data_IF_617941356858
#
_entry.id   IF_617941356858
#
_cell.length_a   1.000
_cell.length_b   1.000
_cell.length_c   1.000
_cell.angle_alpha   90.00
_cell.angle_beta   90.00
_cell.angle_gamma   90.00
#
_symmetry.space_group_name_H-M   'P 1'
#
loop_
_entity.id
_entity.type
_entity.pdbx_description
1 polymer ?
#
# COMPACT_ATOMS: atom_id res chain seq x y z
N UNK A 1 -28.62 -2.73 27.22
CA UNK A 1 -27.03 -3.18 27.03
C UNK A 1 -27.07 -4.32 26.24
N UNK A 2 -27.96 -4.77 25.62
CA UNK A 2 -27.91 -6.19 24.67
C UNK A 2 -27.54 -5.34 23.35
N UNK A 3 -28.69 -4.32 22.82
CA UNK A 3 -28.38 -3.58 21.97
C UNK A 3 -26.79 -2.88 21.60
N UNK A 4 -26.50 -1.85 22.83
CA UNK A 4 -25.02 -1.75 22.59
C UNK A 4 -24.01 -2.53 22.01
N UNK A 5 -24.31 -3.82 22.47
CA UNK A 5 -23.04 -4.69 22.70
C UNK A 5 -23.93 -5.25 21.14
N UNK A 6 -24.36 -5.67 20.50
CA UNK A 6 -24.48 -5.77 19.25
C UNK A 6 -24.02 -4.78 18.53
N UNK A 7 -24.06 -3.21 18.65
CA UNK A 7 -23.82 -2.78 17.90
C UNK A 7 -22.09 -2.28 18.01
N UNK A 8 -21.48 -2.17 18.94
CA UNK A 8 -20.00 -2.49 18.83
C UNK A 8 -19.50 -3.98 18.36
N UNK A 9 -19.95 -4.76 18.51
CA UNK A 9 -19.75 -6.20 17.64
C UNK A 9 -19.68 -5.94 16.25
N UNK A 10 -20.50 -5.17 15.41
CA UNK A 10 -21.18 -4.95 14.28
C UNK A 10 -19.91 -3.41 13.76
N UNK A 11 -19.62 -2.61 14.31
CA UNK A 11 -18.33 -2.10 14.08
C UNK A 11 -16.92 -2.87 14.19
N UNK A 12 -16.59 -3.53 15.29
CA UNK A 12 -15.59 -4.59 15.21
C UNK A 12 -15.25 -5.12 14.09
N UNK A 13 -16.37 -5.96 13.98
CA UNK A 13 -16.43 -6.94 12.34
C UNK A 13 -16.01 -6.29 11.58
N UNK A 14 -16.82 -4.72 11.20
CA UNK A 14 -16.49 -4.11 9.99
C UNK A 14 -15.11 -3.31 10.03
N UNK A 15 -14.38 -2.44 10.70
CA UNK A 15 -13.08 -1.60 11.24
C UNK A 15 -12.03 -2.72 10.98
N UNK A 16 -12.54 -3.78 11.99
CA UNK A 16 -11.30 -4.71 12.39
C UNK A 16 -10.23 -5.29 11.30
N UNK A 17 -11.19 -5.78 10.02
CA UNK A 17 -10.16 -6.34 9.18
C UNK A 17 -9.79 -5.01 8.11
N UNK A 18 -10.47 -4.26 8.01
CA UNK A 18 -9.74 -2.75 7.56
C UNK A 18 -8.39 -2.31 8.14
N UNK A 19 -8.77 -2.11 9.24
CA UNK A 19 -7.54 -1.51 9.93
C UNK A 19 -6.27 -2.46 9.75
N UNK A 20 -6.33 -4.21 9.53
CA UNK A 20 -5.35 -5.34 9.69
C UNK A 20 -5.41 -4.99 8.23
N UNK A 21 -6.17 -4.72 7.40
CA UNK A 21 -5.72 -4.65 5.56
C UNK A 21 -4.49 -3.49 5.35
N UNK A 22 -4.79 -2.42 6.13
CA UNK A 22 -4.82 -1.16 5.82
C UNK A 22 -2.87 -0.96 6.65
N UNK A 23 -2.64 -1.61 7.89
CA UNK A 23 -1.92 -1.87 8.22
C UNK A 23 -0.52 -2.74 7.29
N UNK A 24 -1.29 -3.68 7.38
CA UNK A 24 -0.47 -4.54 6.10
C UNK A 24 -0.31 -4.26 5.18
N UNK A 25 -0.36 -3.69 3.87
CA UNK A 25 -0.50 -2.33 3.38
C UNK A 25 0.46 -1.49 3.26
N UNK A 26 0.36 -0.82 4.56
CA UNK A 26 1.88 0.29 4.92
C UNK A 26 2.63 -0.89 5.09
N UNK A 27 2.93 -1.39 5.80
CA UNK A 27 4.23 -2.27 6.38
C UNK A 27 5.41 -3.13 4.38
N UNK A 28 4.22 -3.13 3.91
CA UNK A 28 4.43 -3.54 2.33
C UNK A 28 4.97 -3.32 1.61
N UNK A 29 4.14 -1.36 1.76
CA UNK A 29 4.62 -0.94 0.72
C UNK A 29 5.99 0.09 1.51
N UNK A 30 6.23 0.30 2.34
CA UNK A 30 7.53 0.80 2.97
C UNK A 30 8.94 -0.37 3.42
N UNK A 31 8.88 -0.88 3.00
CA UNK A 31 10.11 -2.17 3.22
C UNK A 31 10.45 -1.73 2.34
N UNK A 32 11.62 -0.91 2.46
CA UNK A 32 13.15 -0.90 2.12
C UNK A 32 14.15 -1.45 1.23
N UNK A 33 13.68 -2.56 2.37
CA UNK A 33 14.76 -4.19 1.55
C UNK A 33 14.29 -4.66 0.50
N UNK A 34 13.13 -4.37 0.48
CA UNK A 34 12.27 -4.99 -0.51
C UNK A 34 12.45 -4.56 -1.98
N UNK A 35 12.83 -3.24 -2.31
CA UNK A 35 13.56 -2.13 -2.88
C UNK A 35 14.63 -2.58 -3.85
N UNK A 36 15.47 -2.78 -2.61
CA UNK A 36 16.70 -2.99 -3.03
C UNK A 36 16.85 -4.42 -3.67
N UNK A 37 16.09 -5.41 -3.23
CA UNK A 37 16.18 -6.22 -3.58
C UNK A 37 16.24 -6.74 -5.04
N UNK A 38 15.01 -6.00 -5.30
CA UNK A 38 14.14 -5.98 -6.72
C UNK A 38 14.96 -4.82 -7.78
N UNK A 39 15.72 -3.79 -7.49
CA UNK A 39 16.36 -2.89 -8.19
C UNK A 39 17.54 -4.17 -8.96
N UNK A 40 18.15 -4.60 -8.00
CA UNK A 40 18.92 -5.90 -8.40
C UNK A 40 18.26 -6.71 -9.56
N UNK A 41 17.56 -7.32 -9.41
CA UNK A 41 16.55 -8.45 -9.78
C UNK A 41 16.32 -7.66 -11.12
N UNK A 42 15.86 -6.59 -10.85
CA UNK A 42 15.20 -6.31 -12.83
C UNK A 42 16.72 -5.29 -13.28
N UNK A 43 17.68 -4.96 -12.93
CA UNK A 43 18.49 -4.00 -13.29
C UNK A 43 18.09 -2.84 -13.54
N UNK A 44 17.23 -2.54 -12.84
CA UNK A 44 16.75 -1.31 -12.94
C UNK A 44 18.03 0.17 -13.09
N UNK A 45 19.29 -0.07 -12.91
CA UNK A 45 20.25 0.84 -13.17
C UNK A 45 20.32 0.94 -14.55
N UNK A 46 20.22 -0.55 -15.15
CA UNK A 46 21.00 -0.23 -16.84
C UNK A 46 19.70 0.38 -17.32
N UNK A 47 18.25 -0.07 -17.19
CA UNK A 47 16.96 0.86 -17.41
C UNK A 47 17.09 2.49 -17.52
N UNK A 48 17.36 2.81 -15.87
CA UNK A 48 16.74 4.17 -16.24
C UNK A 48 18.65 5.15 -16.18
N UNK A 49 19.49 4.38 -16.01
CA UNK A 49 20.71 4.69 -16.21
C UNK A 49 21.24 5.52 -14.91
N UNK A 50 20.73 5.26 -13.77
CA UNK A 50 20.08 5.81 -12.35
C UNK A 50 21.35 4.70 -11.57
N UNK A 51 22.14 4.88 -10.90
CA UNK A 51 22.54 4.02 -9.98
C UNK A 51 22.36 3.53 -8.60
N UNK A 52 22.49 2.29 -8.50
CA UNK A 52 21.30 2.27 -7.40
C UNK A 52 21.47 2.33 -5.89
N UNK A 53 22.69 3.45 -6.13
CA UNK A 53 23.01 4.03 -4.66
C UNK A 53 21.65 5.16 -4.81
N UNK A 54 21.87 5.97 -6.04
CA UNK A 54 21.05 6.90 -6.39
C UNK A 54 19.47 6.34 -6.29
N UNK A 55 19.22 5.37 -6.68
CA UNK A 55 17.75 4.89 -6.98
C UNK A 55 16.99 4.81 -5.28
N UNK A 56 17.93 4.12 -4.22
CA UNK A 56 17.79 4.15 -3.35
C UNK A 56 17.36 5.27 -1.98
N UNK A 57 18.45 6.35 -2.34
CA UNK A 57 17.93 7.60 -2.15
C UNK A 57 16.48 7.99 -2.83
N UNK A 58 16.00 8.16 -3.67
CA UNK A 58 14.96 8.52 -4.67
C UNK A 58 14.19 8.35 -3.92
N UNK A 59 14.55 6.86 -3.67
CA UNK A 59 13.08 5.80 -2.89
C UNK A 59 12.93 5.75 -1.41
N UNK A 60 14.11 6.44 -0.43
CA UNK A 60 13.57 7.23 0.71
C UNK A 60 13.25 7.98 0.56
N UNK A 61 13.52 9.34 -0.22
CA UNK A 61 12.63 10.19 -0.72
C UNK A 61 11.25 10.38 -0.93
N UNK A 62 11.08 9.39 -1.75
CA UNK A 62 9.82 9.71 -2.42
C UNK A 62 8.79 8.61 -1.01
N UNK A 63 9.41 7.75 -0.31
CA UNK A 63 8.74 6.89 0.87
C UNK A 63 8.55 8.30 1.69
N UNK A 64 9.38 9.00 1.96
CA UNK A 64 9.48 10.20 3.11
C UNK A 64 8.43 10.98 2.65
N UNK A 65 8.27 11.41 1.69
CA UNK A 65 7.05 12.62 0.74
C UNK A 65 5.66 11.72 0.76
N UNK A 66 5.56 10.12 0.69
CA UNK A 66 4.44 9.49 0.94
C UNK A 66 3.75 9.15 2.37
N UNK A 67 4.78 9.53 3.22
CA UNK A 67 4.47 9.29 5.14
C UNK A 67 3.99 10.91 5.53
N UNK A 68 4.35 11.83 4.36
CA UNK A 68 4.13 13.62 4.66
C UNK A 68 5.32 14.10 5.42
N UNK A 69 6.04 13.72 5.60
CA UNK A 69 7.75 13.94 5.80
C UNK A 69 8.45 15.27 5.38
N UNK A 70 7.76 14.89 3.76
CA UNK A 70 8.79 16.06 2.73
C UNK A 70 7.25 17.06 2.00
N UNK A 71 7.63 18.38 1.61
CA UNK A 71 6.47 18.85 1.26
C UNK A 71 6.37 18.51 -0.35
N UNK A 72 7.46 18.54 -0.78
CA UNK A 72 7.62 17.72 -2.50
C UNK A 72 8.36 16.78 -2.46
N UNK A 73 8.04 16.54 -3.84
CA UNK A 73 9.28 15.13 -4.58
C UNK A 73 10.27 15.61 -5.84
N UNK A 74 10.74 16.98 -5.70
CA UNK A 74 11.53 17.35 -6.59
C UNK A 74 12.93 17.02 -6.47
N UNK A 75 13.54 16.25 -6.85
CA UNK A 75 14.77 15.43 -6.91
C UNK A 75 15.82 15.42 -7.94
N UNK A 76 16.90 15.93 -8.01
CA UNK A 76 18.24 16.20 -9.18
C UNK A 76 18.89 14.97 -8.83
N UNK A 77 19.30 13.77 -9.90
CA UNK A 77 20.99 13.22 -9.60
C UNK A 77 21.23 13.04 -10.75
N UNK A 78 21.98 11.95 -10.65
CA UNK A 78 22.67 11.96 -11.95
C UNK A 78 22.27 10.93 -12.85
N UNK A 79 21.59 10.80 -13.93
CA UNK A 79 20.95 9.94 -14.83
C UNK A 79 22.03 9.90 -16.01
N UNK A 80 22.67 8.58 -16.40
CA UNK A 80 23.78 8.54 -17.40
C UNK A 80 24.57 9.49 -16.66
N UNK A 81 25.37 10.27 -17.61
CA UNK A 81 26.42 11.38 -17.43
C UNK A 81 25.94 12.92 -17.58
N UNK A 82 24.47 12.62 -17.34
CA UNK A 82 24.08 14.07 -16.73
C UNK A 82 23.01 14.48 -15.28
N UNK A 83 23.54 15.96 -14.88
CA UNK A 83 22.53 15.89 -13.66
C UNK A 83 21.01 16.20 -13.96
N UNK A 84 19.78 15.79 -13.73
CA UNK A 84 18.48 16.09 -14.57
C UNK A 84 17.71 15.64 -13.12
N UNK A 85 16.27 16.42 -13.19
CA UNK A 85 15.58 15.96 -12.56
C UNK A 85 14.60 14.70 -12.70
N UNK A 86 14.54 13.53 -11.70
CA UNK A 86 14.34 12.51 -11.67
C UNK A 86 12.57 12.41 -12.27
N UNK A 87 11.73 12.92 -11.64
CA UNK A 87 10.71 13.08 -12.34
C UNK A 87 10.08 14.10 -13.40
N UNK A 88 9.31 13.74 -14.11
CA UNK A 88 8.45 14.46 -15.22
C UNK A 88 7.48 15.22 -14.89
N UNK A 89 6.86 16.59 -14.99
CA UNK A 89 5.62 16.98 -14.81
C UNK A 89 4.35 16.03 -14.25
N UNK A 90 4.31 15.63 -15.42
CA UNK A 90 3.02 14.20 -14.97
C UNK A 90 3.26 13.35 -13.48
N UNK A 91 4.36 12.88 -14.18
CA UNK A 91 4.84 11.90 -12.70
C UNK A 91 4.70 12.32 -11.53
N UNK A 92 5.27 14.33 -10.94
CA UNK A 92 5.00 15.00 -10.05
C UNK A 92 3.42 14.82 -9.88
N UNK A 93 2.74 15.06 -10.86
CA UNK A 93 1.13 15.44 -10.63
C UNK A 93 0.58 14.03 -10.31
N UNK A 94 1.08 13.10 -10.57
CA UNK A 94 0.48 11.40 -10.06
C UNK A 94 1.03 10.67 -8.94
N UNK A 95 2.08 11.55 -8.62
CA UNK A 95 2.32 11.39 -7.31
C UNK A 95 2.28 12.28 -6.09
N UNK A 96 1.43 13.41 -6.24
CA UNK A 96 1.27 14.16 -5.62
C UNK A 96 -0.37 12.95 -5.31
N UNK A 97 -1.58 12.78 -6.39
CA UNK A 97 -2.21 12.20 -6.23
C UNK A 97 -2.32 10.93 -5.45
N UNK A 98 -1.09 10.28 -5.22
CA UNK A 98 -0.81 8.93 -4.43
C UNK A 98 -0.34 9.86 -3.20
N UNK A 99 0.25 10.91 -3.29
CA UNK A 99 0.32 11.01 -1.59
C UNK A 99 -0.94 11.65 -0.93
N UNK A 100 -2.16 11.77 -1.76
CA UNK A 100 -3.22 12.50 -0.59
C UNK A 100 -4.12 11.21 -0.82
N UNK A 101 -3.87 9.84 -1.69
CA UNK A 101 -4.48 8.65 -1.37
C UNK A 101 -3.93 8.04 -0.04
N UNK A 102 -2.40 8.53 0.33
CA UNK A 102 -1.70 7.70 1.22
C UNK A 102 -2.29 7.97 2.39
N UNK A 103 -2.60 9.81 2.34
CA UNK A 103 -3.19 10.59 3.67
C UNK A 103 -4.51 10.18 4.33
N UNK A 104 -5.28 9.85 2.71
CA UNK A 104 -6.49 9.46 3.00
C UNK A 104 -6.39 8.37 3.61
N UNK A 105 -5.84 7.40 3.30
CA UNK A 105 -5.33 5.59 4.06
C UNK A 105 -5.53 5.70 5.02
N UNK A 106 -3.90 6.65 5.66
CA UNK A 106 -3.48 6.65 7.14
C UNK A 106 -5.00 6.88 7.82
N UNK A 107 -5.88 8.59 7.31
CA UNK A 107 -6.85 8.65 8.36
C UNK A 107 -7.83 7.64 8.36
N UNK A 108 -8.08 7.04 7.14
CA UNK A 108 -9.23 5.67 7.69
C UNK A 108 -8.60 4.33 8.30
N UNK A 109 -7.16 3.95 8.18
CA UNK A 109 -6.51 3.23 9.18
C UNK A 109 -6.49 3.47 10.88
N UNK A 110 -6.58 4.32 10.73
CA UNK A 110 -6.57 5.04 12.55
C UNK A 110 -7.76 5.21 12.99
N UNK A 111 -8.88 5.56 12.30
CA UNK A 111 -10.29 5.49 12.49
C UNK A 111 -10.57 4.25 12.99
N UNK A 112 -10.82 3.47 11.89
CA UNK A 112 -10.84 1.82 11.89
C UNK A 112 -9.89 1.16 12.98
N UNK A 113 -8.95 1.78 13.37
CA UNK A 113 -7.82 1.10 14.26
C UNK A 113 -8.73 1.28 15.68
N UNK A 114 -8.49 3.01 15.85
CA UNK A 114 -9.19 3.25 17.09
C UNK A 114 -10.55 2.36 17.62
N UNK A 115 -11.60 2.53 16.55
CA UNK A 115 -12.92 1.83 16.66
C UNK A 115 -13.23 0.34 17.12
N UNK A 116 -12.26 -0.45 16.68
CA UNK A 116 -12.05 -1.41 16.72
C UNK A 116 -11.10 -1.44 17.97
N UNK A 117 -10.36 -0.93 18.66
CA UNK A 117 -9.79 -1.62 19.97
C UNK A 117 -11.27 -0.77 20.91
N UNK A 118 -11.74 0.49 20.82
CA UNK A 118 -12.73 0.49 21.77
C UNK A 118 -13.67 -0.55 21.22
N UNK A 119 -14.40 -0.76 20.28
CA UNK A 119 -15.39 -1.80 20.45
C UNK A 119 -14.81 -3.44 21.13
N UNK A 120 -13.27 -3.77 20.69
CA UNK A 120 -12.98 -5.01 21.76
C UNK A 120 -12.60 -4.64 23.13
N UNK A 121 -12.10 -3.21 23.66
CA UNK A 121 -12.56 -3.18 25.13
C UNK A 121 -13.73 -3.21 25.15
N UNK A 122 -14.71 -2.81 24.96
CA UNK A 122 -16.29 -2.41 25.39
C UNK A 122 -16.49 -4.17 25.91
N UNK A 123 -16.64 -4.94 24.35
CA UNK A 123 -16.85 -6.21 24.57
C UNK A 123 -16.28 -7.40 25.46
N UNK A 124 -14.74 -7.01 25.58
CA UNK A 124 -14.49 -7.79 26.62
C UNK A 124 -14.85 -7.28 28.13
N UNK A 125 -15.60 -6.32 28.54
CA UNK A 125 -15.78 -6.47 30.03
C UNK A 125 -17.47 -6.74 29.87
N UNK A 126 -17.94 -6.73 28.46
CA UNK A 126 -19.79 -7.06 29.15
C UNK A 126 -19.72 -8.20 28.39
N UNK A 127 -19.04 -9.03 27.44
CA UNK A 127 -19.34 -10.69 26.92
C UNK A 127 -18.13 -11.18 26.64
N UNK A 128 -17.67 -11.89 27.51
CA UNK A 128 -16.68 -12.54 26.52
C UNK A 128 -16.75 -13.71 26.06
N UNK A 129 -17.91 -14.55 25.41
CA UNK A 129 -18.39 -15.13 25.08
C UNK A 129 -18.67 -15.27 23.56
N UNK A 130 -19.08 -13.52 23.02
CA UNK A 130 -19.20 -12.71 22.14
C UNK A 130 -18.31 -12.01 21.69
N UNK A 131 -17.34 -11.73 22.31
CA UNK A 131 -15.94 -11.35 22.10
C UNK A 131 -15.20 -12.53 20.99
N UNK A 132 -15.03 -14.19 21.52
CA UNK A 132 -14.62 -14.91 20.45
C UNK A 132 -15.26 -14.61 19.81
N UNK A 133 -16.45 -14.94 19.74
CA UNK A 133 -17.32 -15.36 18.48
C UNK A 133 -16.77 -14.26 17.50
N UNK A 134 -16.89 -12.54 17.80
CA UNK A 134 -16.53 -11.39 16.95
C UNK A 134 -14.89 -11.98 16.11
N UNK A 135 -13.74 -12.32 16.75
CA UNK A 135 -13.00 -12.55 16.75
C UNK A 135 -12.62 -13.78 15.72
N UNK A 136 -13.56 -15.09 16.07
CA UNK A 136 -13.64 -15.74 14.51
C UNK A 136 -13.95 -15.43 13.58
N UNK A 137 -15.11 -14.52 13.38
CA UNK A 137 -15.92 -13.63 12.35
C UNK A 137 -14.89 -12.94 11.62
N UNK A 138 -14.03 -11.74 12.42
CA UNK A 138 -13.38 -11.13 12.07
C UNK A 138 -12.17 -11.54 10.83
N UNK A 139 -11.64 -12.72 12.02
CA UNK A 139 -10.45 -13.92 10.96
C UNK A 139 -11.07 -14.16 9.93
N UNK A 140 -11.99 -14.42 9.91
CA UNK A 140 -12.67 -15.80 8.48
C UNK A 140 -13.11 -14.63 7.31
N UNK A 141 -13.36 -13.25 8.12
CA UNK A 141 -13.39 -11.76 6.84
C UNK A 141 -12.09 -11.66 6.56
N UNK A 142 -11.14 -11.42 7.39
CA UNK A 142 -10.32 -11.13 6.84
C UNK A 142 -9.17 -12.03 6.15
N UNK A 143 -9.27 -13.48 6.19
CA UNK A 143 -8.56 -14.72 5.40
C UNK A 143 -9.69 -14.24 3.91
N UNK A 144 -11.01 -14.18 3.48
CA UNK A 144 -11.36 -13.80 2.93
C UNK A 144 -10.97 -12.95 2.05
N UNK A 145 -11.24 -11.93 2.35
CA UNK A 145 -10.30 -10.40 2.10
C UNK A 145 -9.27 -10.52 1.23
N UNK A 146 -8.12 -11.15 1.69
CA UNK A 146 -6.86 -11.12 2.14
C UNK A 146 -7.08 -12.27 0.56
N UNK A 147 -7.41 -13.45 0.57
CA UNK A 147 -7.72 -14.53 -0.32
C UNK A 147 -8.58 -14.17 -1.54
N UNK A 148 -8.79 -13.47 -1.88
CA UNK A 148 -9.71 -12.75 -2.80
C UNK A 148 -8.47 -11.64 -3.36
N UNK A 149 -8.35 -11.15 -2.23
CA UNK A 149 -6.81 -10.09 -3.11
C UNK A 149 -5.90 -11.04 -3.83
N UNK A 150 -5.41 -11.54 -3.35
CA UNK A 150 -4.44 -12.83 -3.71
C UNK A 150 -4.84 -13.31 -5.12
N UNK A 151 -6.02 -13.91 -5.55
CA UNK A 151 -6.26 -14.03 -6.42
C UNK A 151 -7.07 -13.22 -7.93
N UNK A 152 -7.38 -12.12 -7.46
CA UNK A 152 -6.89 -10.80 -8.24
C UNK A 152 -5.64 -10.58 -8.79
N UNK A 153 -4.94 -10.56 -7.95
CA UNK A 153 -3.88 -9.87 -7.62
C UNK A 153 -3.34 -11.19 -9.04
N UNK A 154 -2.90 -12.19 -8.89
CA UNK A 154 -2.50 -13.62 -9.60
C UNK A 154 -3.11 -13.65 -10.39
N UNK A 155 -3.97 -13.27 -10.67
CA UNK A 155 -4.90 -13.95 -12.35
C UNK A 155 -4.90 -12.59 -13.55
N UNK A 156 -4.63 -11.39 -13.22
CA UNK A 156 -4.39 -10.75 -14.30
C UNK A 156 -4.14 -9.03 -13.45
N UNK A 157 -2.76 -8.81 -13.09
CA UNK A 157 -2.69 -7.65 -12.37
C UNK A 157 -2.41 -6.75 -13.17
N UNK A 158 -2.37 -6.48 -14.47
CA UNK A 158 -2.87 -5.41 -15.00
C UNK A 158 -4.28 -4.89 -14.97
N UNK A 159 -5.27 -5.99 -15.32
CA UNK A 159 -6.40 -5.33 -15.25
C UNK A 159 -6.90 -4.71 -13.95
N UNK A 160 -6.85 -5.77 -12.78
CA UNK A 160 -7.12 -5.07 -11.38
C UNK A 160 -6.11 -3.75 -11.08
N UNK A 161 -5.00 -3.79 -11.40
CA UNK A 161 -3.98 -2.16 -11.59
C UNK A 161 -5.53 -1.30 -12.46
N UNK A 162 -5.40 -1.63 -13.44
CA UNK A 162 -6.33 -0.50 -14.20
C UNK A 162 -7.42 -0.49 -13.61
N UNK A 163 -8.27 -1.02 -13.24
CA UNK A 163 -9.26 -0.98 -12.04
C UNK A 163 -9.51 -0.43 -10.86
N UNK A 164 -7.98 -0.64 -9.97
CA UNK A 164 -7.69 0.33 -8.62
C UNK A 164 -7.60 2.17 -9.41
N UNK A 165 -7.14 2.14 -10.17
CA UNK A 165 -6.36 3.95 -10.67
C UNK A 165 -7.90 4.15 -11.18
N UNK A 166 -8.58 3.25 -12.55
CA UNK A 166 -9.95 3.53 -12.60
C UNK A 166 -10.83 4.02 -11.08
N UNK A 167 -10.93 3.59 -9.88
CA UNK A 167 -11.76 3.62 -9.26
C UNK A 167 -11.20 4.64 -8.22
N UNK A 168 -9.94 4.98 -7.96
CA UNK A 168 -9.11 5.67 -7.43
C UNK A 168 -8.78 7.08 -7.35
N UNK A 169 -8.56 7.16 -8.61
CA UNK A 169 -8.50 8.66 -9.78
C UNK A 169 -9.09 8.73 -10.89
N UNK A 170 -9.42 10.34 -10.77
CA UNK A 170 -10.57 11.15 -11.68
C UNK A 170 -10.22 11.42 -12.83
N UNK A 171 -8.60 11.16 -13.13
CA UNK A 171 -7.50 11.59 -14.21
C UNK A 171 -7.07 10.15 -15.15
N UNK A 172 -5.75 10.52 -15.87
CA UNK A 172 -5.05 9.64 -16.71
C UNK A 172 -3.49 9.63 -16.14
N UNK A 173 -3.04 10.62 -15.05
CA UNK A 173 -1.99 10.81 -15.04
C UNK A 173 -1.13 9.89 -14.71
N UNK A 174 -1.83 8.52 -14.03
CA UNK A 174 -1.10 7.43 -13.78
C UNK A 174 -0.72 6.34 -15.10
N UNK A 175 -1.31 6.59 -15.90
CA UNK A 175 -1.18 6.28 -17.20
C UNK A 175 0.12 6.72 -17.91
N UNK A 176 1.56 6.10 -17.06
CA UNK A 176 2.87 6.51 -17.55
C UNK A 176 3.23 5.43 -18.67
N UNK A 177 4.69 6.05 -19.57
CA UNK A 177 4.95 5.62 -20.50
C UNK A 177 6.31 4.42 -20.18
N UNK A 178 6.70 3.11 -20.24
CA UNK A 178 7.37 2.47 -19.50
C UNK A 178 8.78 3.00 -20.12
N UNK A 179 8.74 3.35 -21.49
CA UNK A 179 10.21 3.60 -22.21
C UNK A 179 10.69 5.23 -21.71
N UNK A 180 9.86 5.79 -21.40
CA UNK A 180 10.39 7.54 -20.84
C UNK A 180 10.34 7.62 -19.31
N UNK A 181 9.49 7.66 -19.07
CA UNK A 181 8.97 8.05 -17.30
C UNK A 181 9.58 6.90 -16.16
N UNK A 182 10.57 7.84 -15.73
CA UNK A 182 11.29 7.17 -14.94
C UNK A 182 10.92 6.56 -13.60
N UNK A 183 9.56 7.06 -13.01
CA UNK A 183 8.67 6.48 -11.58
C UNK A 183 8.17 5.15 -12.22
N UNK A 184 7.94 4.91 -13.59
CA UNK A 184 7.28 3.44 -13.91
C UNK A 184 8.72 2.79 -14.91
N UNK A 185 9.69 3.04 -14.91
CA UNK A 185 10.79 2.50 -15.01
C UNK A 185 11.73 1.98 -13.55
N UNK A 186 11.33 2.78 -12.77
CA UNK A 186 12.28 2.55 -11.43
C UNK A 186 10.88 1.23 -10.60
N UNK A 187 9.56 1.77 -10.61
CA UNK A 187 8.56 0.86 -10.04
C UNK A 187 8.09 -0.19 -11.26
N UNK A 188 8.56 -0.92 -12.24
CA UNK A 188 7.84 -1.85 -13.05
C UNK A 188 6.35 -2.62 -12.30
N UNK A 189 5.37 -2.56 -13.56
CA UNK A 189 4.14 -3.06 -12.62
C UNK A 189 4.45 -4.64 -12.53
N UNK A 190 5.28 -5.47 -13.03
CA UNK A 190 5.63 -6.59 -12.17
C UNK A 190 6.35 -6.61 -10.90
N UNK A 191 6.85 -5.53 -11.01
CA UNK A 191 7.29 -5.23 -9.22
C UNK A 191 6.70 -5.07 -8.18
N UNK A 192 5.61 -3.85 -8.90
CA UNK A 192 4.16 -4.08 -8.32
C UNK A 192 3.74 -5.13 -7.79
N UNK A 193 3.49 -5.73 -8.72
CA UNK A 193 2.66 -7.66 -8.75
C UNK A 193 2.95 -8.25 -7.32
N UNK A 194 4.59 -8.29 -7.42
CA UNK A 194 5.49 -9.30 -6.62
C UNK A 194 5.46 -8.53 -5.57
N UNK A 195 5.51 -7.29 -5.34
CA UNK A 195 5.38 -6.66 -3.64
C UNK A 195 4.14 -7.19 -3.12
N UNK A 196 2.85 -7.45 -4.15
CA UNK A 196 1.60 -7.60 -3.27
C UNK A 196 1.25 -9.38 -2.85
N UNK A 197 1.73 -9.86 -3.81
CA UNK A 197 1.61 -11.29 -4.02
C UNK A 197 2.93 -11.36 -2.95
N UNK A 198 4.07 -11.33 -2.26
CA UNK A 198 5.10 -11.75 -1.50
C UNK A 198 4.70 -11.57 -0.28
N UNK A 199 4.02 -10.19 -0.37
CA UNK A 199 3.28 -9.62 1.02
C UNK A 199 2.25 -10.89 1.33
N UNK A 200 1.14 -11.07 0.59
CA UNK A 200 -0.10 -11.85 1.18
C UNK A 200 0.51 -12.96 0.94
N UNK A 201 1.82 -14.02 0.65
CA UNK A 201 2.10 -15.04 0.77
C UNK A 201 2.53 -15.16 2.11
N UNK A 202 3.84 -14.08 2.47
CA UNK A 202 3.77 -14.09 3.73
C UNK A 202 2.69 -13.55 5.38
N UNK A 203 1.95 -12.79 4.87
CA UNK A 203 0.99 -13.11 5.68
C UNK A 203 0.16 -14.32 6.04
N UNK A 204 -0.05 -15.21 5.04
CA UNK A 204 -0.47 -15.98 4.87
C UNK A 204 0.02 -17.48 6.01
N UNK A 205 1.56 -17.18 5.91
CA UNK A 205 2.67 -18.62 6.20
C UNK A 205 2.49 -18.08 8.05
N UNK A 206 2.13 -16.83 8.06
CA UNK A 206 2.02 -16.38 10.03
C UNK A 206 0.87 -16.84 10.31
N UNK A 207 -0.41 -17.61 10.00
CA UNK A 207 -1.37 -17.76 9.81
C UNK A 207 -1.50 -19.12 10.59
#
# INVERSE_FOLDING_TARGET
MREYTNLFAIICIVCLPIAILLINLEVAAFDISFFKSKYEEYNIEDVTGISEENLMLITEKLLDYLKGKRENIIIFTEVGDKIEQVFEERELLHLKDVRELFRKGYIIKDLTLLLSIVSLIYIFYKDRIKLKKILIVTSLIQLILMGLLYILIYSDFYKYFTYFHKILFSNDLWLLNPKTDILIQMYPLEFSAVLLIEYLYYFYQRL
#
